data_IF_418872421508
#
_entry.id   IF_418872421508
#
_cell.length_a   1.000
_cell.length_b   1.000
_cell.length_c   1.000
_cell.angle_alpha   90.00
_cell.angle_beta   90.00
_cell.angle_gamma   90.00
#
_symmetry.space_group_name_H-M   'P 1'
#
loop_
_entity.id
_entity.type
_entity.pdbx_description
1 polymer ?
#
# COMPACT_ATOMS: atom_id res chain seq x y z
N UNK A 1 12.23 -6.69 -13.07
CA UNK A 1 11.15 -6.46 -11.95
C UNK A 1 10.59 -7.93 -12.29
N UNK A 2 10.37 -8.54 -10.49
CA UNK A 2 9.28 -9.67 -10.72
C UNK A 2 7.79 -9.11 -10.92
N UNK A 3 7.07 -10.03 -11.61
CA UNK A 3 5.90 -9.53 -11.52
C UNK A 3 4.99 -9.53 -10.60
N UNK A 4 5.55 -9.34 -9.23
CA UNK A 4 5.17 -9.67 -7.58
C UNK A 4 5.12 -8.22 -7.49
N UNK A 5 6.30 -7.82 -7.89
CA UNK A 5 6.65 -6.35 -7.98
C UNK A 5 5.59 -5.29 -8.53
N UNK A 6 5.36 -5.68 -9.81
CA UNK A 6 4.25 -5.17 -10.29
C UNK A 6 2.85 -4.71 -9.71
N UNK A 7 2.34 -6.16 -9.20
CA UNK A 7 1.58 -6.23 -8.38
C UNK A 7 1.53 -5.69 -7.27
N UNK A 8 2.55 -5.35 -6.48
CA UNK A 8 2.91 -4.66 -5.27
C UNK A 8 2.79 -2.87 -5.22
N UNK A 9 3.54 -2.80 -6.60
CA UNK A 9 3.30 -1.26 -6.56
C UNK A 9 1.24 -0.94 -7.19
N UNK A 10 0.93 -1.46 -7.86
CA UNK A 10 -0.47 -2.12 -8.36
C UNK A 10 -1.61 -1.64 -7.29
N UNK A 11 -0.85 -2.68 -6.30
CA UNK A 11 -1.72 -2.44 -4.95
C UNK A 11 -1.60 -1.62 -4.04
N UNK A 12 -0.25 -0.83 -4.25
CA UNK A 12 -0.30 0.43 -3.44
C UNK A 12 -0.43 1.35 -4.42
N UNK A 13 -0.51 1.94 -5.47
CA UNK A 13 -1.57 2.85 -6.54
C UNK A 13 -3.20 2.55 -6.20
N UNK A 14 -3.77 2.15 -5.85
CA UNK A 14 -4.87 1.21 -5.46
C UNK A 14 -5.42 1.62 -4.19
N UNK A 15 -4.50 1.42 -3.31
CA UNK A 15 -4.58 2.03 -1.90
C UNK A 15 -4.13 3.60 -1.36
N UNK A 16 -3.35 4.09 -2.00
CA UNK A 16 -3.03 5.63 -2.53
C UNK A 16 -3.98 6.17 -3.07
N UNK A 17 -4.83 5.46 -4.03
CA UNK A 17 -5.98 6.62 -4.11
C UNK A 17 -7.44 6.40 -3.31
N UNK A 18 -7.30 5.89 -2.87
CA UNK A 18 -8.66 5.47 -2.42
C UNK A 18 -8.41 6.07 -0.63
N UNK A 19 -6.89 6.19 -0.42
CA UNK A 19 -6.58 6.32 1.10
C UNK A 19 -7.20 5.59 2.22
N UNK A 20 -7.53 4.18 1.80
CA UNK A 20 -8.03 3.19 2.65
C UNK A 20 -8.00 1.77 2.16
N UNK A 21 -6.88 1.00 3.44
CA UNK A 21 -6.58 -0.10 2.76
C UNK A 21 -8.33 -1.21 3.07
N UNK A 22 -8.91 -0.53 3.91
CA UNK A 22 -10.04 -2.10 4.03
C UNK A 22 -11.07 -1.75 2.56
N UNK A 23 -11.57 -0.58 1.77
CA UNK A 23 -11.99 -0.51 0.81
C UNK A 23 -11.33 -1.32 -0.59
N UNK A 24 -10.10 -0.95 0.05
CA UNK A 24 -9.34 -1.78 -1.57
C UNK A 24 -9.10 -3.35 -0.97
N UNK A 25 -9.09 -3.52 -0.12
CA UNK A 25 -9.08 -5.33 0.18
C UNK A 25 -10.63 -5.72 0.13
N UNK A 26 -11.47 -5.37 0.32
CA UNK A 26 -13.05 -5.12 -0.18
C UNK A 26 -12.91 -5.55 -1.49
N UNK A 27 -12.52 -4.56 -2.17
CA UNK A 27 -12.73 -4.36 -4.16
C UNK A 27 -11.68 -5.79 -5.04
N UNK A 28 -10.65 -5.75 -3.88
CA UNK A 28 -9.92 -7.19 -4.18
C UNK A 28 -10.44 -8.44 -3.90
N UNK A 29 -11.16 -8.39 -3.01
CA UNK A 29 -11.69 -9.76 -2.94
C UNK A 29 -11.08 -10.57 -1.89
N UNK A 30 -10.07 -9.53 -0.80
CA UNK A 30 -8.91 -10.41 -0.25
C UNK A 30 -9.09 -10.26 1.46
N UNK A 31 -8.44 -10.41 2.35
CA UNK A 31 -8.29 -10.12 3.35
C UNK A 31 -7.85 -9.34 3.85
N UNK A 32 -8.60 -7.90 4.71
CA UNK A 32 -8.06 -6.42 5.37
C UNK A 32 -6.60 -6.57 5.44
N UNK A 33 -6.12 -7.91 6.17
CA UNK A 33 -4.58 -7.58 5.94
C UNK A 33 -3.24 -7.57 4.79
N UNK A 34 -4.20 -8.25 3.88
CA UNK A 34 -3.53 -8.75 2.60
C UNK A 34 -2.81 -7.32 2.26
N UNK A 35 -3.72 -6.26 2.26
CA UNK A 35 -2.87 -5.08 1.39
C UNK A 35 -1.03 -4.72 2.35
N UNK A 36 -1.48 -4.76 3.46
CA UNK A 36 -0.64 -4.03 4.34
C UNK A 36 0.58 -5.41 4.66
N UNK A 37 0.38 -6.60 4.20
CA UNK A 37 1.64 -7.29 4.43
C UNK A 37 2.25 -6.78 2.82
N UNK A 38 1.56 -6.44 1.53
CA UNK A 38 2.20 -6.64 0.42
C UNK A 38 2.92 -5.45 0.27
N UNK A 39 2.10 -3.85 0.96
CA UNK A 39 3.23 -2.73 1.49
C UNK A 39 4.30 -2.82 1.82
N UNK A 40 4.20 -3.36 3.48
CA UNK A 40 5.38 -3.80 3.49
C UNK A 40 6.87 -4.47 3.27
N UNK A 41 6.30 -5.34 2.03
CA UNK A 41 7.32 -6.16 1.73
C UNK A 41 7.85 -5.53 0.35
N UNK A 42 6.78 -4.23 0.15
CA UNK A 42 7.33 -3.00 -0.94
C UNK A 42 8.66 -2.37 -0.01
N UNK A 43 7.94 -1.82 0.94
CA UNK A 43 8.31 -0.29 1.62
C UNK A 43 10.06 -1.21 2.20
N UNK A 44 10.05 -2.35 2.57
CA UNK A 44 11.58 -2.84 3.07
C UNK A 44 12.24 -3.48 1.60
N UNK A 45 12.10 -3.13 0.74
CA UNK A 45 12.57 -3.33 -1.06
C UNK A 45 13.40 -2.05 -1.37
N UNK A 46 12.49 -1.22 -1.31
CA UNK A 46 12.52 0.44 -1.48
C UNK A 46 13.48 0.95 -0.53
N UNK A 47 13.38 0.70 0.53
CA UNK A 47 14.14 1.41 1.54
C UNK A 47 12.91 2.53 2.22
N UNK A 48 11.86 2.82 1.71
CA UNK A 48 11.07 3.95 2.05
C UNK A 48 9.63 3.83 2.29
N UNK A 49 9.74 4.84 3.89
CA UNK A 49 8.28 4.28 4.15
C UNK A 49 7.05 4.99 3.41
N UNK A 50 6.11 3.82 3.41
CA UNK A 50 5.06 4.32 2.31
C UNK A 50 3.93 4.25 3.52
N UNK A 51 3.66 3.98 4.35
CA UNK A 51 2.59 3.96 5.34
C UNK A 51 2.61 4.47 6.58
N UNK A 52 2.50 5.24 7.50
CA UNK A 52 2.40 5.66 8.82
C UNK A 52 2.30 4.39 9.57
N UNK A 53 2.67 3.43 10.44
CA UNK A 53 2.95 2.80 11.12
C UNK A 53 1.36 2.11 11.87
N UNK A 54 0.54 2.57 12.06
CA UNK A 54 -1.18 2.81 12.80
C UNK A 54 -2.40 2.69 11.75
N UNK A 55 -1.88 2.98 10.41
CA UNK A 55 -3.15 3.57 9.94
C UNK A 55 -4.00 2.21 8.84
N UNK A 56 -5.07 2.36 9.49
CA UNK A 56 -6.56 1.78 8.03
C UNK A 56 -6.79 2.92 7.50
N UNK A 57 -5.31 4.17 6.91
CA UNK A 57 -5.47 4.78 6.30
C UNK A 57 -4.04 5.21 5.41
N UNK A 58 -4.10 5.41 4.06
CA UNK A 58 -3.15 5.99 3.68
C UNK A 58 -2.15 7.84 4.05
N UNK A 59 -1.33 7.88 4.83
CA UNK A 59 -0.89 8.86 4.85
C UNK A 59 -0.80 9.50 3.61
N UNK A 60 -1.37 10.47 3.08
CA UNK A 60 -1.31 11.19 1.70
C UNK A 60 1.13 11.45 1.68
N UNK A 61 1.41 10.59 1.06
CA UNK A 61 2.74 10.69 0.84
C UNK A 61 3.19 12.16 0.06
N UNK A 62 2.11 12.30 -0.58
CA UNK A 62 2.49 13.76 -1.49
C UNK A 62 2.58 14.71 -0.85
N UNK A 63 2.64 14.61 0.62
CA UNK A 63 2.40 15.64 1.58
C UNK A 63 4.02 15.56 2.60
N UNK A 64 4.86 14.79 2.03
CA UNK A 64 5.92 14.23 2.54
C UNK A 64 7.17 14.90 1.78
N UNK A 65 6.85 15.34 0.30
CA UNK A 65 7.32 15.71 -0.57
C UNK A 65 7.89 17.13 -0.98
N UNK A 66 7.72 18.08 0.25
CA UNK A 66 7.28 19.64 0.19
C UNK A 66 8.62 19.89 1.25
#
# INVERSE_FOLDING_TARGET
MSRSDVNNVLTFVAVARKRSSTKVAAKLSVFQSAPSHILRGLETRIDVRLLNRTTRSVADWRAQLD
#
